data_IF_624486569093
#
_entry.id   IF_624486569093
#
_cell.length_a   1.000
_cell.length_b   1.000
_cell.length_c   1.000
_cell.angle_alpha   90.00
_cell.angle_beta   90.00
_cell.angle_gamma   90.00
#
_symmetry.space_group_name_H-M   'P 1'
#
loop_
_entity.id
_entity.type
_entity.pdbx_description
1 polymer ?
#
# COMPACT_ATOMS: atom_id res chain seq x y z
N UNK A 1 5.79 -53.44 -65.81
CA UNK A 1 6.10 -52.26 -65.54
C UNK A 1 5.43 -51.60 -64.73
N UNK A 2 6.04 -51.94 -63.42
CA UNK A 2 5.68 -51.13 -62.14
C UNK A 2 6.39 -50.08 -61.70
N UNK A 3 6.27 -48.89 -61.10
CA UNK A 3 6.54 -47.72 -60.55
C UNK A 3 6.40 -47.86 -59.42
N UNK A 4 7.34 -48.29 -58.93
CA UNK A 4 7.30 -47.88 -56.99
C UNK A 4 7.49 -46.35 -56.78
N UNK A 5 6.98 -46.33 -55.95
CA UNK A 5 6.69 -44.61 -55.23
C UNK A 5 7.30 -44.62 -54.07
N UNK A 6 8.79 -44.46 -53.74
CA UNK A 6 9.24 -44.02 -52.55
C UNK A 6 8.81 -42.91 -51.43
N UNK A 7 7.84 -43.06 -50.89
CA UNK A 7 7.49 -42.20 -49.86
C UNK A 7 8.81 -41.40 -48.64
N UNK A 8 9.38 -40.58 -48.54
CA UNK A 8 10.13 -40.26 -47.47
C UNK A 8 9.20 -39.50 -46.51
N UNK A 9 9.35 -40.36 -45.57
CA UNK A 9 8.84 -39.72 -43.94
C UNK A 9 9.81 -38.66 -43.44
N UNK A 10 9.97 -37.56 -43.34
CA UNK A 10 10.62 -36.71 -42.80
C UNK A 10 10.40 -36.13 -41.40
N UNK A 11 11.06 -37.48 -40.47
CA UNK A 11 10.99 -36.72 -38.55
C UNK A 11 11.15 -36.02 -38.24
N UNK A 12 9.92 -34.33 -38.37
CA UNK A 12 10.56 -33.63 -37.64
C UNK A 12 10.71 -33.61 -35.70
N UNK A 13 12.20 -33.76 -35.39
CA UNK A 13 12.62 -34.24 -33.68
C UNK A 13 12.16 -32.18 -33.60
N UNK A 14 10.92 -32.13 -32.53
CA UNK A 14 11.00 -31.13 -31.94
C UNK A 14 11.43 -31.58 -30.62
N UNK A 15 12.87 -30.56 -30.41
CA UNK A 15 12.58 -30.47 -28.90
C UNK A 15 12.47 -29.49 -28.20
N UNK A 16 12.15 -29.91 -26.97
CA UNK A 16 11.58 -29.12 -25.98
C UNK A 16 12.21 -28.07 -25.09
N UNK A 17 12.71 -26.94 -25.71
CA UNK A 17 13.13 -25.67 -25.33
C UNK A 17 12.39 -25.06 -23.68
N UNK A 18 13.01 -25.96 -22.97
CA UNK A 18 12.95 -25.99 -21.41
C UNK A 18 13.36 -24.34 -20.97
N UNK A 19 12.42 -23.70 -21.02
CA UNK A 19 12.56 -22.44 -20.50
C UNK A 19 12.82 -22.10 -19.07
N UNK A 20 14.06 -22.39 -18.16
CA UNK A 20 14.29 -22.15 -17.12
C UNK A 20 14.22 -20.85 -16.85
N UNK A 21 12.62 -20.68 -16.18
CA UNK A 21 12.42 -19.73 -15.18
C UNK A 21 13.29 -19.45 -14.24
N UNK A 22 14.26 -18.63 -14.37
CA UNK A 22 15.20 -17.99 -13.15
C UNK A 22 13.68 -17.31 -12.29
N UNK A 23 13.84 -17.81 -11.33
CA UNK A 23 12.96 -17.71 -9.76
C UNK A 23 13.26 -16.25 -9.13
N UNK A 24 12.70 -15.31 -9.53
CA UNK A 24 13.34 -13.79 -8.65
C UNK A 24 13.18 -14.23 -7.06
N UNK A 25 14.19 -14.43 -6.60
CA UNK A 25 13.98 -14.31 -4.89
C UNK A 25 13.84 -13.23 -4.27
N UNK A 26 12.57 -12.75 -4.09
CA UNK A 26 12.44 -11.99 -2.96
C UNK A 26 12.25 -12.35 -1.19
N UNK A 27 12.54 -11.86 -0.26
CA UNK A 27 12.74 -12.05 1.32
C UNK A 27 11.34 -12.26 1.29
N UNK A 28 10.55 -13.76 1.93
CA UNK A 28 9.50 -14.33 2.42
C UNK A 28 9.35 -13.74 3.72
N UNK A 29 8.93 -12.26 3.83
CA UNK A 29 8.70 -12.17 5.59
C UNK A 29 6.56 -11.83 5.59
N UNK A 30 6.87 -12.36 6.45
CA UNK A 30 4.98 -12.31 7.04
C UNK A 30 5.67 -11.02 8.28
N UNK A 31 4.57 -10.39 8.27
CA UNK A 31 4.58 -8.92 8.94
C UNK A 31 3.28 -9.13 10.07
N UNK A 32 3.42 -8.98 11.11
CA UNK A 32 1.72 -9.23 11.96
C UNK A 32 2.03 -8.33 13.52
N UNK A 33 1.07 -7.49 13.54
CA UNK A 33 -0.09 -6.74 12.44
C UNK A 33 0.48 -5.94 11.44
N UNK A 34 -0.03 -5.86 10.64
CA UNK A 34 0.56 -4.84 9.28
C UNK A 34 -0.01 -3.37 9.30
N UNK A 35 -0.23 -2.91 10.80
CA UNK A 35 -0.18 -1.53 11.07
C UNK A 35 0.00 -1.49 12.82
N UNK A 36 0.22 -0.52 13.46
CA UNK A 36 -0.49 -0.47 15.03
C UNK A 36 -0.83 0.49 15.55
N UNK A 37 -1.99 0.26 16.23
CA UNK A 37 -3.01 1.47 16.66
C UNK A 37 -2.88 1.23 18.26
N UNK A 38 -2.48 2.46 18.82
CA UNK A 38 -1.89 2.27 20.15
C UNK A 38 -3.30 4.01 20.52
N UNK A 39 -3.91 3.88 21.71
CA UNK A 39 -4.25 4.70 22.23
C UNK A 39 -3.54 5.73 22.82
N UNK A 40 -3.96 6.89 23.23
CA UNK A 40 -3.20 8.18 23.54
C UNK A 40 -2.29 7.75 25.04
N UNK A 41 -2.91 6.76 25.60
CA UNK A 41 -2.39 6.13 27.03
C UNK A 41 -1.52 5.47 26.78
N UNK A 42 -1.65 4.17 25.80
CA UNK A 42 -0.46 3.62 25.90
C UNK A 42 0.92 4.19 25.35
N UNK A 43 2.13 2.98 25.47
CA UNK A 43 3.28 3.90 25.60
C UNK A 43 4.03 2.69 24.65
N UNK A 44 3.41 1.69 24.27
CA UNK A 44 4.02 1.14 23.43
C UNK A 44 3.59 0.02 22.57
N UNK A 45 3.60 -0.75 21.71
CA UNK A 45 2.81 -1.95 20.86
C UNK A 45 4.00 -2.51 20.69
N UNK A 46 4.00 -4.00 19.82
CA UNK A 46 4.49 -4.78 19.31
C UNK A 46 4.01 -5.38 17.75
N UNK A 47 5.28 -5.83 16.98
CA UNK A 47 5.26 -6.54 15.77
C UNK A 47 6.19 -7.41 15.82
N UNK A 48 5.89 -8.42 15.13
CA UNK A 48 6.05 -9.64 14.95
C UNK A 48 6.22 -10.03 13.19
N UNK A 49 7.84 -10.17 13.19
CA UNK A 49 8.31 -10.44 11.99
C UNK A 49 8.68 -11.96 11.24
N UNK A 50 8.07 -12.50 11.01
CA UNK A 50 8.20 -13.95 10.36
C UNK A 50 9.22 -14.08 9.10
N UNK A 51 10.48 -14.61 9.27
CA UNK A 51 11.22 -14.99 8.04
C UNK A 51 10.79 -16.40 7.80
N UNK A 52 10.06 -16.46 6.56
CA UNK A 52 9.43 -17.91 6.05
C UNK A 52 10.28 -17.99 4.57
N UNK A 53 11.70 -17.51 4.38
CA UNK A 53 12.91 -17.80 3.44
C UNK A 53 14.10 -19.27 4.26
N UNK A 54 14.20 -19.87 3.03
CA UNK A 54 15.34 -20.54 3.55
C UNK A 54 16.92 -20.36 4.17
N UNK A 55 17.16 -18.52 4.31
CA UNK A 55 18.17 -17.91 4.67
C UNK A 55 17.54 -16.89 5.57
N UNK A 56 18.54 -16.17 6.24
CA UNK A 56 18.30 -15.32 7.18
C UNK A 56 18.52 -13.68 6.72
N UNK A 57 17.36 -13.03 6.87
CA UNK A 57 17.41 -11.67 6.65
C UNK A 57 17.97 -10.73 7.33
N UNK A 58 18.81 -10.15 6.84
CA UNK A 58 18.94 -8.70 7.57
C UNK A 58 17.85 -7.22 7.46
N UNK A 59 17.52 -7.09 8.73
CA UNK A 59 16.40 -5.70 8.26
C UNK A 59 17.39 -4.76 9.19
N UNK A 60 16.58 -3.50 8.74
CA UNK A 60 17.02 -2.15 9.08
C UNK A 60 15.36 -1.59 9.24
N UNK A 61 15.42 -0.96 10.53
CA UNK A 61 13.73 -0.90 10.80
C UNK A 61 14.00 1.02 11.37
N UNK A 62 12.91 1.31 10.86
CA UNK A 62 13.20 3.18 10.65
C UNK A 62 11.91 3.55 11.31
N UNK A 63 11.19 4.68 12.36
CA UNK A 63 9.80 5.11 12.37
C UNK A 63 10.40 6.88 12.24
N UNK A 64 9.46 7.53 10.83
CA UNK A 64 9.20 8.85 10.88
C UNK A 64 7.78 9.12 11.46
N UNK A 65 7.65 10.65 11.84
CA UNK A 65 6.68 11.10 11.54
C UNK A 65 5.83 10.98 10.06
N UNK A 66 4.92 11.28 10.13
CA UNK A 66 3.83 11.19 8.65
C UNK A 66 3.04 12.09 8.25
N UNK A 67 2.94 12.85 7.39
CA UNK A 67 1.86 13.32 7.07
C UNK A 67 1.80 13.60 4.85
N UNK A 68 0.91 13.73 4.74
CA UNK A 68 0.58 13.48 3.48
C UNK A 68 0.19 14.85 2.65
N UNK A 69 0.11 15.40 1.32
CA UNK A 69 0.11 16.44 0.80
C UNK A 69 -1.13 15.81 -0.23
N UNK A 70 -1.76 16.80 -0.86
CA UNK A 70 -3.14 16.96 -1.48
C UNK A 70 -2.72 15.76 -2.79
N UNK A 71 -2.08 15.47 -2.97
CA UNK A 71 -1.98 14.69 -4.29
C UNK A 71 -1.88 12.88 -3.48
N UNK A 72 -1.89 13.08 -2.67
CA UNK A 72 -1.52 11.60 -1.74
C UNK A 72 -0.06 11.61 -1.39
N UNK A 73 1.02 12.06 -1.91
CA UNK A 73 2.54 11.97 -1.41
C UNK A 73 2.39 11.69 -0.19
N UNK A 74 3.27 10.35 0.46
CA UNK A 74 3.41 10.74 1.72
C UNK A 74 5.12 11.54 2.28
N UNK A 75 4.87 12.24 2.87
CA UNK A 75 5.89 13.19 4.04
C UNK A 75 6.35 12.47 5.17
N UNK A 76 7.69 12.24 5.09
CA UNK A 76 7.87 11.26 6.10
C UNK A 76 9.19 12.34 6.77
N UNK A 77 9.17 12.43 8.01
CA UNK A 77 10.00 13.58 8.46
C UNK A 77 10.71 12.56 9.91
N UNK A 78 12.04 12.93 10.35
CA UNK A 78 12.54 12.48 11.47
C UNK A 78 11.76 12.64 13.04
N UNK A 79 12.04 11.78 14.18
CA UNK A 79 10.95 12.01 14.95
C UNK A 79 11.71 11.60 16.18
N UNK A 80 11.62 11.96 17.10
CA UNK A 80 11.83 11.89 18.30
C UNK A 80 10.97 10.58 19.52
N UNK A 81 9.51 11.23 19.09
CA UNK A 81 8.43 10.88 19.59
C UNK A 81 8.28 9.45 19.91
N UNK A 82 8.54 8.80 18.74
CA UNK A 82 8.36 7.01 18.48
C UNK A 82 9.58 6.86 18.17
N UNK A 83 10.38 5.79 19.17
CA UNK A 83 11.26 4.71 18.55
C UNK A 83 11.22 3.24 18.32
N UNK A 84 11.70 2.61 17.49
CA UNK A 84 11.48 1.20 16.94
C UNK A 84 12.74 0.92 17.83
N UNK A 85 12.65 -0.61 18.64
CA UNK A 85 14.16 -1.61 19.04
C UNK A 85 14.12 -2.76 19.20
N UNK A 86 14.95 -3.14 18.41
CA UNK A 86 15.91 -2.88 18.23
C UNK A 86 15.84 -2.38 16.50
N UNK A 87 16.83 -1.05 16.40
CA UNK A 87 17.10 -0.46 15.11
C UNK A 87 17.07 -1.33 13.91
N UNK A 88 17.72 -2.69 14.19
CA UNK A 88 18.15 -4.03 13.25
C UNK A 88 18.18 -4.93 13.66
N UNK A 89 18.35 -5.98 12.52
CA UNK A 89 18.14 -7.01 13.47
C UNK A 89 18.49 -8.24 12.46
N UNK A 90 18.74 -9.25 12.56
CA UNK A 90 18.91 -10.31 11.89
C UNK A 90 17.80 -11.37 12.14
N UNK A 91 16.88 -11.90 11.07
CA UNK A 91 15.87 -12.76 11.60
C UNK A 91 16.79 -14.44 10.92
N UNK A 92 16.88 -15.37 11.50
CA UNK A 92 17.13 -16.36 11.01
C UNK A 92 16.30 -17.47 9.81
N UNK A 93 16.62 -18.08 8.98
CA UNK A 93 15.60 -19.00 8.52
C UNK A 93 14.46 -19.83 9.59
N UNK A 94 13.20 -19.51 8.91
CA UNK A 94 11.93 -20.15 9.55
C UNK A 94 11.69 -19.40 11.14
N UNK A 95 12.60 -18.66 11.19
CA UNK A 95 12.28 -17.84 13.01
C UNK A 95 11.40 -16.72 12.48
N UNK A 96 11.29 -16.33 13.93
CA UNK A 96 10.17 -15.28 14.45
C UNK A 96 10.80 -14.02 14.96
N UNK A 97 11.30 -12.67 14.83
CA UNK A 97 11.64 -11.47 15.79
C UNK A 97 10.22 -10.66 16.15
N UNK A 98 9.91 -10.09 17.57
CA UNK A 98 9.14 -9.62 18.10
C UNK A 98 9.87 -7.71 18.18
N UNK A 99 9.96 -6.95 17.24
CA UNK A 99 9.92 -5.88 17.60
C UNK A 99 8.65 -5.08 18.61
N UNK A 100 9.70 -3.90 19.42
CA UNK A 100 8.96 -2.92 20.03
C UNK A 100 9.25 -1.89 19.37
N UNK A 101 7.63 -0.69 19.60
CA UNK A 101 7.79 0.46 19.38
C UNK A 101 7.15 1.20 19.96
N UNK A 102 7.98 2.18 20.42
CA UNK A 102 7.52 2.79 21.92
C UNK A 102 7.48 4.31 22.02
N UNK A 103 7.02 5.15 22.53
CA UNK A 103 7.06 6.23 23.03
C UNK A 103 7.91 6.06 23.96
N UNK A 104 8.82 7.25 23.89
CA UNK A 104 9.44 7.64 25.24
C UNK A 104 9.02 8.84 26.04
N UNK A 105 8.42 9.68 25.24
CA UNK A 105 7.57 10.20 25.99
C UNK A 105 6.09 10.92 25.85
N UNK A 106 5.17 10.11 26.82
CA UNK A 106 3.80 10.12 26.74
C UNK A 106 3.37 11.99 26.79
N UNK A 107 3.38 12.18 26.06
CA UNK A 107 2.54 13.96 25.73
C UNK A 107 1.15 13.56 25.68
N UNK A 108 0.17 14.33 25.89
CA UNK A 108 -1.17 14.65 25.40
C UNK A 108 -1.19 14.57 24.28
N UNK A 109 -2.15 13.93 23.62
CA UNK A 109 -2.80 13.30 22.42
C UNK A 109 -3.71 14.47 22.36
N UNK A 110 -4.15 15.64 21.17
CA UNK A 110 -4.99 15.82 20.66
C UNK A 110 -5.35 15.72 19.24
N UNK A 111 -6.34 14.35 18.94
CA UNK A 111 -6.66 13.98 17.90
C UNK A 111 -5.87 12.81 17.81
N UNK A 112 -5.04 12.74 16.35
CA UNK A 112 -3.95 11.34 16.37
C UNK A 112 -2.41 12.16 16.01
N UNK A 113 -1.73 11.21 16.36
CA UNK A 113 -0.67 11.17 15.75
C UNK A 113 -0.23 10.05 14.79
N UNK A 114 0.43 10.48 13.56
CA UNK A 114 0.75 9.56 12.69
C UNK A 114 1.97 9.21 12.28
N UNK A 115 2.50 8.17 12.47
CA UNK A 115 3.92 7.51 11.71
C UNK A 115 4.04 6.47 10.93
N UNK A 116 5.04 6.30 10.04
CA UNK A 116 5.32 5.08 9.23
C UNK A 116 6.81 4.65 9.84
N UNK A 117 6.57 3.31 9.83
CA UNK A 117 7.64 1.71 10.37
C UNK A 117 7.85 1.45 9.02
N UNK A 118 9.30 1.66 8.52
CA UNK A 118 10.15 1.20 7.35
C UNK A 118 10.72 0.18 7.34
N UNK A 119 10.61 -0.86 7.15
CA UNK A 119 11.10 -2.43 7.60
C UNK A 119 11.99 -2.34 6.17
N UNK A 120 13.16 -1.87 6.00
CA UNK A 120 14.27 -2.76 4.62
C UNK A 120 14.71 -3.71 4.70
N UNK A 121 15.07 -4.38 3.84
CA UNK A 121 15.96 -5.42 4.02
C UNK A 121 17.12 -4.78 3.42
N UNK A 122 18.36 -5.56 4.17
CA UNK A 122 19.17 -5.17 3.50
C UNK A 122 20.28 -5.57 2.86
N UNK A 123 20.61 -5.74 1.56
CA UNK A 123 21.65 -6.54 0.54
C UNK A 123 22.57 -7.73 1.44
N UNK A 124 22.59 -8.74 1.17
CA UNK A 124 23.66 -9.42 1.79
C UNK A 124 24.55 -9.57 0.87
N UNK A 125 26.06 -9.55 1.48
CA UNK A 125 26.91 -9.56 0.64
C UNK A 125 26.91 -10.77 -0.05
N UNK A 126 27.96 -10.36 -1.41
CA UNK A 126 27.52 -11.19 -2.53
C UNK A 126 28.82 -12.26 -2.46
N UNK A 127 28.65 -13.55 -2.69
CA UNK A 127 29.35 -14.34 -2.74
C UNK A 127 30.40 -13.78 -4.29
N UNK A 128 31.43 -13.86 -4.03
CA UNK A 128 32.29 -13.27 -5.07
C UNK A 128 32.51 -15.33 -6.18
N UNK A 129 31.56 -15.46 -6.41
CA UNK A 129 31.85 -16.85 -6.98
C UNK A 129 30.31 -16.81 -7.72
N UNK A 130 29.80 -16.06 -7.27
CA UNK A 130 28.14 -15.93 -8.26
C UNK A 130 28.19 -14.35 -8.84
N UNK A 131 28.95 -13.62 -8.52
CA UNK A 131 29.27 -11.89 -9.50
C UNK A 131 29.26 -12.15 -10.46
N UNK A 132 27.69 -11.49 -10.89
CA UNK A 132 27.71 -11.29 -12.16
C UNK A 132 25.88 -11.91 -12.66
N UNK A 133 25.37 -12.53 -11.68
CA UNK A 133 24.17 -13.17 -12.53
C UNK A 133 23.27 -13.34 -11.18
N UNK A 134 22.01 -12.34 -12.12
CA UNK A 134 20.88 -11.76 -11.61
C UNK A 134 20.32 -10.67 -11.34
N UNK A 135 19.28 -10.15 -10.99
CA UNK A 135 18.46 -8.97 -10.09
C UNK A 135 18.41 -8.78 -8.59
N UNK A 136 19.33 -8.26 -8.23
CA UNK A 136 18.87 -8.75 -6.27
C UNK A 136 17.77 -7.64 -6.03
N UNK A 137 16.44 -8.16 -5.48
CA UNK A 137 15.29 -7.43 -5.06
C UNK A 137 15.68 -6.85 -3.74
N UNK A 138 15.30 -5.84 -3.30
CA UNK A 138 15.43 -5.72 -1.78
C UNK A 138 13.92 -5.59 -1.34
N UNK A 139 13.47 -5.71 -0.71
CA UNK A 139 12.30 -4.88 -0.16
C UNK A 139 11.85 -3.79 0.64
N UNK A 140 11.57 -3.20 0.87
CA UNK A 140 10.69 -1.85 2.05
C UNK A 140 9.40 -2.42 2.14
N UNK A 141 8.64 -2.48 3.20
CA UNK A 141 8.06 -2.14 3.95
C UNK A 141 7.65 -1.28 4.98
N UNK A 142 6.49 -0.53 4.24
CA UNK A 142 5.90 0.92 5.21
C UNK A 142 4.87 0.41 5.80
N UNK A 143 4.48 0.39 7.12
CA UNK A 143 3.33 0.14 8.06
C UNK A 143 2.71 0.98 8.29
N UNK A 144 1.84 1.32 8.75
CA UNK A 144 0.92 2.41 9.52
C UNK A 144 1.53 2.46 10.77
N UNK A 145 1.53 3.39 12.17
CA UNK A 145 1.70 3.50 13.12
C UNK A 145 1.09 4.53 13.67
N UNK A 146 -0.31 4.63 14.32
CA UNK A 146 -0.88 5.34 15.22
C UNK A 146 -1.46 5.76 16.45
N UNK A 147 -1.37 6.82 16.81
CA UNK A 147 -1.02 6.94 18.76
C UNK A 147 -2.83 8.15 18.52
N UNK A 148 -4.26 7.35 18.93
CA UNK A 148 -5.34 7.88 18.63
C UNK A 148 -5.74 8.23 20.00
N UNK A 149 -6.48 9.83 19.98
CA UNK A 149 -7.85 10.28 21.43
C UNK A 149 -8.51 9.22 21.13
N UNK A 150 -9.13 8.67 22.24
CA UNK A 150 -10.71 8.27 22.22
C UNK A 150 -11.87 8.65 21.44
N UNK A 151 -11.36 10.31 21.72
CA UNK A 151 -12.56 11.06 21.17
C UNK A 151 -12.29 11.49 19.57
N UNK A 152 -11.18 11.34 19.02
CA UNK A 152 -11.35 11.51 17.98
C UNK A 152 -11.76 10.61 16.89
N UNK A 153 -12.20 11.53 15.76
CA UNK A 153 -12.97 11.10 14.81
C UNK A 153 -13.07 11.48 13.33
N UNK A 154 -12.77 11.15 12.83
CA UNK A 154 -12.95 11.14 11.01
C UNK A 154 -14.43 11.96 10.61
N UNK A 155 -14.03 12.98 9.99
CA UNK A 155 -15.68 13.66 9.01
C UNK A 155 -14.87 14.26 7.61
N UNK A 156 -15.27 13.03 6.30
CA UNK A 156 -14.71 13.24 5.38
C UNK A 156 -16.11 14.65 4.55
N UNK A 157 -15.47 14.70 4.34
CA UNK A 157 -16.25 15.94 2.88
C UNK A 157 -15.59 15.53 1.81
N UNK A 158 -16.30 15.27 0.50
CA UNK A 158 -16.32 14.76 -0.72
C UNK A 158 -16.65 16.08 -1.74
N UNK A 159 -16.12 16.24 -2.68
CA UNK A 159 -15.85 16.56 -4.00
C UNK A 159 -15.34 15.91 -5.51
N UNK A 160 -16.00 16.00 -6.13
CA UNK A 160 -15.79 15.44 -7.72
C UNK A 160 -15.77 16.19 -8.71
N UNK A 161 -14.98 16.07 -9.58
CA UNK A 161 -14.69 16.66 -10.96
C UNK A 161 -14.36 16.07 -11.67
N UNK A 162 -14.65 16.34 -13.01
CA UNK A 162 -13.59 16.04 -13.87
C UNK A 162 -12.97 16.91 -14.81
N UNK A 163 -11.50 16.55 -15.73
CA UNK A 163 -10.67 17.38 -16.55
C UNK A 163 -10.53 16.72 -17.56
N UNK A 164 -9.29 16.90 -18.03
CA UNK A 164 -8.02 15.90 -19.54
C UNK A 164 -7.70 14.99 -18.64
N UNK A 165 -7.19 15.42 -17.30
CA UNK A 165 -6.53 14.13 -16.41
C UNK A 165 -7.02 13.07 -16.40
N UNK A 166 -8.35 13.44 -16.18
CA UNK A 166 -9.34 11.93 -15.62
C UNK A 166 -10.71 12.58 -14.06
N UNK A 167 -10.99 11.88 -14.27
CA UNK A 167 -12.30 11.79 -12.84
C UNK A 167 -11.64 12.15 -11.86
N UNK A 168 -12.20 12.80 -10.89
CA UNK A 168 -11.23 13.66 -9.48
C UNK A 168 -12.20 13.03 -8.48
N UNK A 169 -11.67 12.68 -7.58
CA UNK A 169 -12.05 12.59 -6.12
C UNK A 169 -11.68 13.17 -4.93
N UNK A 170 -12.13 14.22 -4.27
CA UNK A 170 -11.09 14.81 -3.34
C UNK A 170 -12.26 14.60 -2.09
N UNK A 171 -11.16 13.89 -1.55
CA UNK A 171 -11.05 13.69 0.26
C UNK A 171 -10.97 14.46 1.18
N UNK A 172 -11.71 15.73 1.96
CA UNK A 172 -11.02 16.62 2.99
C UNK A 172 -11.45 15.68 4.09
N UNK A 173 -10.71 15.60 4.94
CA UNK A 173 -11.01 15.23 6.46
C UNK A 173 -10.80 16.97 7.49
N UNK A 174 -11.74 16.75 7.74
CA UNK A 174 -12.07 17.83 8.87
C UNK A 174 -11.76 17.47 10.18
N UNK A 175 -12.17 15.91 10.48
CA UNK A 175 -11.84 15.28 11.76
C UNK A 175 -10.53 15.31 11.61
N UNK A 176 -9.99 14.73 13.26
CA UNK A 176 -9.05 14.47 14.11
C UNK A 176 -8.11 13.22 14.06
N UNK A 177 -8.97 12.37 13.17
CA UNK A 177 -8.34 10.94 13.27
C UNK A 177 -8.60 10.69 11.96
N UNK A 178 -7.76 9.55 11.40
CA UNK A 178 -7.38 9.01 9.51
C UNK A 178 -8.48 8.94 9.04
N UNK A 179 -9.21 8.62 8.19
CA UNK A 179 -9.76 7.60 7.48
C UNK A 179 -8.85 6.68 6.57
N UNK A 180 -9.26 5.32 6.23
CA UNK A 180 -8.47 4.63 5.63
C UNK A 180 -9.91 4.62 4.26
N UNK A 181 -9.21 4.55 2.88
CA UNK A 181 -10.15 4.59 2.33
C UNK A 181 -9.45 3.24 1.28
N UNK A 182 -10.78 2.29 1.06
CA UNK A 182 -10.70 1.33 0.47
C UNK A 182 -11.64 0.56 -0.52
N UNK A 183 -11.68 0.14 -1.62
CA UNK A 183 -12.74 0.37 -3.12
C UNK A 183 -13.61 1.66 -3.29
N UNK A 184 -12.61 2.54 -3.87
CA UNK A 184 -13.18 3.84 -3.62
C UNK A 184 -13.97 3.73 -5.38
N UNK A 185 -14.83 4.02 -5.40
CA UNK A 185 -15.51 3.92 -6.62
C UNK A 185 -17.15 4.99 -6.66
N UNK A 186 -17.38 5.55 -8.22
CA UNK A 186 -18.52 6.23 -8.33
C UNK A 186 -18.97 5.62 -8.99
N UNK A 187 -20.56 5.72 -9.25
CA UNK A 187 -21.78 5.37 -10.08
C UNK A 187 -22.68 6.69 -10.22
N UNK A 188 -22.88 6.48 -11.75
CA UNK A 188 -23.28 7.68 -12.45
C UNK A 188 -24.95 6.83 -12.10
N UNK A 189 -25.96 8.31 -12.83
CA UNK A 189 -27.26 7.93 -12.71
C UNK A 189 -28.06 7.27 -13.40
N UNK A 190 -27.10 6.67 -14.49
CA UNK A 190 -27.13 6.12 -15.74
C UNK A 190 -26.62 4.40 -15.10
N UNK A 191 -26.27 4.03 -14.38
CA UNK A 191 -26.01 2.96 -13.75
C UNK A 191 -24.33 2.49 -14.07
N UNK A 192 -23.45 3.73 -14.88
CA UNK A 192 -21.96 2.93 -14.80
C UNK A 192 -20.98 3.23 -13.91
N UNK A 193 -20.09 2.44 -13.45
CA UNK A 193 -19.15 2.48 -12.20
C UNK A 193 -18.19 2.85 -12.79
N UNK A 194 -17.30 3.76 -12.07
CA UNK A 194 -15.72 3.82 -12.29
C UNK A 194 -15.27 3.86 -10.66
N UNK A 195 -14.29 3.19 -11.27
CA UNK A 195 -13.49 2.68 -10.07
C UNK A 195 -12.01 3.02 -9.73
N UNK A 196 -11.25 3.85 -8.89
CA UNK A 196 -10.46 4.32 -8.22
C UNK A 196 -8.96 3.53 -7.86
N UNK A 197 -9.31 1.89 -8.36
CA UNK A 197 -8.92 0.82 -7.85
C UNK A 197 -9.43 -0.21 -7.00
N UNK A 198 -8.64 -1.18 -6.69
CA UNK A 198 -9.40 -2.16 -5.80
C UNK A 198 -8.33 -2.20 -4.65
N UNK A 199 -8.95 -2.94 -3.47
CA UNK A 199 -8.09 -2.99 -1.81
C UNK A 199 -8.18 -1.43 -1.71
N UNK A 200 -6.81 -1.18 -1.26
CA UNK A 200 -6.17 0.27 -0.23
C UNK A 200 -6.23 1.15 -1.30
N UNK A 201 -6.91 2.33 -1.78
CA UNK A 201 -7.00 3.25 -2.35
C UNK A 201 -6.09 4.17 -1.52
N UNK A 202 -5.43 4.46 -0.14
CA UNK A 202 -5.02 5.07 0.71
C UNK A 202 -5.59 5.35 1.71
N UNK A 203 -5.15 6.47 2.70
CA UNK A 203 -5.57 7.12 4.03
C UNK A 203 -5.77 8.73 3.54
N UNK A 204 -6.38 9.09 4.23
CA UNK A 204 -6.86 10.62 4.60
C UNK A 204 -6.22 11.02 5.54
N UNK A 205 -5.58 11.47 6.73
CA UNK A 205 -4.91 11.86 7.64
C UNK A 205 -6.03 12.89 8.36
N UNK A 206 -5.83 13.12 9.50
CA UNK A 206 -6.65 14.08 10.50
C UNK A 206 -6.18 15.27 9.73
N UNK A 207 -7.50 16.27 9.32
CA UNK A 207 -7.10 17.67 9.05
C UNK A 207 -6.73 17.69 7.42
N UNK A 208 -5.99 16.23 7.04
CA UNK A 208 -5.37 16.67 5.71
C UNK A 208 -6.95 16.84 4.34
N UNK A 209 -6.32 16.82 3.38
CA UNK A 209 -6.98 16.58 1.91
C UNK A 209 -6.39 15.61 1.06
N UNK A 210 -6.84 14.71 0.31
CA UNK A 210 -6.53 14.13 -0.75
C UNK A 210 -7.06 13.77 -1.94
N UNK A 211 -6.49 14.03 -2.98
CA UNK A 211 -7.10 13.40 -4.41
C UNK A 211 -7.19 12.14 -5.08
N UNK A 212 -7.85 11.51 -5.30
CA UNK A 212 -8.16 10.29 -5.88
C UNK A 212 -8.26 10.85 -7.20
N UNK A 213 -7.18 10.05 -8.06
CA UNK A 213 -8.14 10.51 -9.82
C UNK A 213 -8.22 8.78 -10.69
N UNK A 214 -8.89 8.77 -11.48
CA UNK A 214 -8.68 7.39 -12.22
C UNK A 214 -8.74 7.95 -13.88
N UNK A 215 -7.95 7.49 -14.47
CA UNK A 215 -7.61 8.12 -15.86
C UNK A 215 -8.78 8.81 -16.58
N UNK A 216 -9.00 9.59 -17.37
CA UNK A 216 -10.17 9.73 -18.19
C UNK A 216 -10.36 8.43 -19.51
N UNK A 217 -8.84 7.60 -19.55
CA UNK A 217 -9.13 6.64 -20.62
C UNK A 217 -10.08 5.36 -19.89
N UNK A 218 -11.38 5.10 -20.51
CA UNK A 218 -11.89 4.43 -19.89
C UNK A 218 -12.90 4.13 -19.30
N UNK A 219 -13.34 5.18 -18.95
CA UNK A 219 -14.25 5.93 -17.87
C UNK A 219 -15.96 6.18 -18.90
N UNK A 220 -15.93 5.47 -20.33
CA UNK A 220 -17.00 6.22 -21.09
C UNK A 220 -18.37 6.89 -20.88
N UNK A 221 -18.15 7.44 -19.69
CA UNK A 221 -18.52 8.49 -19.09
C UNK A 221 -17.94 10.19 -18.99
N UNK A 222 -18.32 10.94 -19.98
CA UNK A 222 -18.05 12.37 -19.42
C UNK A 222 -19.43 12.81 -18.35
N UNK A 223 -18.63 12.89 -17.09
CA UNK A 223 -19.32 13.65 -16.09
C UNK A 223 -19.54 14.91 -16.47
N UNK A 224 -21.00 15.69 -16.25
CA UNK A 224 -20.93 16.99 -16.37
C UNK A 224 -21.38 17.83 -15.03
N UNK A 225 -20.84 19.06 -15.01
CA UNK A 225 -21.46 19.85 -14.02
C UNK A 225 -22.90 19.86 -13.73
N UNK A 226 -23.18 19.36 -12.88
CA UNK A 226 -24.33 19.39 -11.92
C UNK A 226 -24.81 17.71 -11.98
N UNK A 227 -24.24 16.78 -12.60
CA UNK A 227 -24.54 15.72 -12.43
C UNK A 227 -24.69 15.10 -10.99
N UNK A 228 -25.47 14.35 -10.43
CA UNK A 228 -25.67 13.72 -9.45
C UNK A 228 -24.96 12.37 -9.55
N UNK A 229 -23.95 11.60 -8.60
CA UNK A 229 -23.67 10.66 -8.63
C UNK A 229 -23.49 10.13 -7.06
N UNK A 230 -23.30 8.74 -7.35
CA UNK A 230 -23.49 8.22 -5.74
C UNK A 230 -21.70 7.65 -5.55
N UNK A 231 -21.14 8.37 -4.84
CA UNK A 231 -19.89 7.69 -4.28
C UNK A 231 -19.72 6.54 -3.00
N UNK A 232 -19.00 5.37 -3.25
CA UNK A 232 -19.19 4.02 -2.28
C UNK A 232 -17.56 4.45 -2.09
N UNK A 233 -17.71 4.07 -0.93
CA UNK A 233 -16.08 3.77 -0.24
C UNK A 233 -16.16 2.83 1.00
N UNK A 234 -15.15 1.96 1.13
CA UNK A 234 -15.22 1.56 2.69
C UNK A 234 -14.26 2.12 3.39
N UNK A 235 -14.74 2.31 4.80
CA UNK A 235 -13.47 2.71 5.56
C UNK A 235 -13.83 1.95 6.91
N UNK A 236 -12.90 1.98 7.52
CA UNK A 236 -12.02 1.18 8.61
C UNK A 236 -13.89 0.96 9.70
N UNK A 237 -14.63 2.13 9.79
CA UNK A 237 -15.81 2.52 10.60
C UNK A 237 -16.96 2.11 9.56
N UNK A 238 -17.60 2.13 8.63
CA UNK A 238 -18.44 2.05 8.59
C UNK A 238 -18.27 2.63 6.85
N UNK A 239 -19.32 1.62 5.92
CA UNK A 239 -19.09 1.78 4.29
C UNK A 239 -19.81 3.43 4.59
N UNK A 240 -18.87 4.08 3.27
CA UNK A 240 -19.47 5.60 2.99
C UNK A 240 -20.40 5.00 1.44
N UNK A 241 -21.34 5.60 1.52
CA UNK A 241 -21.94 5.77 0.94
C UNK A 241 -23.05 6.81 0.63
N UNK A 242 -22.46 7.81 -0.64
CA UNK A 242 -23.12 9.73 -0.32
C UNK A 242 -23.68 9.74 -1.68
N UNK A 243 -24.27 11.03 -2.01
CA UNK A 243 -24.55 11.36 -3.44
C UNK A 243 -24.08 12.44 -3.49
N UNK A 244 -23.44 12.63 -4.37
CA UNK A 244 -22.36 14.21 -4.72
C UNK A 244 -22.85 14.89 -6.44
N UNK A 245 -22.93 16.00 -6.28
CA UNK A 245 -23.05 16.54 -7.03
C UNK A 245 -21.72 17.25 -7.80
N UNK A 246 -21.31 16.52 -9.34
CA UNK A 246 -19.78 16.87 -10.20
C UNK A 246 -20.21 18.62 -9.86
N UNK A 247 -18.76 18.94 -9.28
CA UNK A 247 -18.89 20.62 -9.70
C UNK A 247 -17.25 20.69 -10.48
N UNK A 248 -16.96 22.05 -10.48
CA UNK A 248 -15.84 22.43 -10.91
C UNK A 248 -14.50 22.83 -9.73
N UNK A 249 -13.69 22.57 -10.04
CA UNK A 249 -12.13 22.86 -9.31
C UNK A 249 -12.27 24.31 -8.79
#
# INVERSE_FOLDING_TARGET
MTRSSLISLAFAACLPFSMFADSAWAAKLRISPIGLHLTATERAGAITIVNTDERPVNLQLRIYAWSELEDGQEQLDKTADMIVSPPAITVPAGASYTIRIARPVVTPVNGELAYRLLIDELPQPDDPRTLGQGVKMVLRNSLPVFVTDAKAMADLKWTVWQDEAGVHVRAQNQGKRHAKIVDLMIQTAAGRSLSFGEGLNGYVLGGATRIFTAPARGTGAALRDGDSISLVARNDALDVKTTIVVGRR
#
